data_IF_793369108395
#
_entry.id   IF_793369108395
#
_cell.length_a   1.000
_cell.length_b   1.000
_cell.length_c   1.000
_cell.angle_alpha   90.00
_cell.angle_beta   90.00
_cell.angle_gamma   90.00
#
_symmetry.space_group_name_H-M   'P 1'
#
loop_
_entity.id
_entity.type
_entity.pdbx_description
1 polymer ?
#
# COMPACT_ATOMS: atom_id res chain seq x y z
N UNK A 1 -38.59 14.03 -30.19
CA UNK A 1 -38.24 12.98 -30.32
C UNK A 1 -36.37 13.43 -30.45
N UNK A 2 -36.32 14.68 -30.87
CA UNK A 2 -34.99 15.49 -30.69
C UNK A 2 -34.44 15.77 -29.52
N UNK A 3 -35.37 16.36 -28.59
CA UNK A 3 -34.55 16.61 -27.31
C UNK A 3 -33.90 15.69 -26.56
N UNK A 4 -34.64 14.48 -26.58
CA UNK A 4 -33.75 13.29 -26.00
C UNK A 4 -32.20 13.01 -26.52
N UNK A 5 -32.22 12.68 -27.85
CA UNK A 5 -31.34 12.54 -28.59
C UNK A 5 -30.51 13.40 -28.32
N UNK A 6 -30.25 14.50 -28.12
CA UNK A 6 -29.68 16.02 -28.16
C UNK A 6 -29.11 15.52 -26.33
N UNK A 7 -30.02 15.11 -25.35
CA UNK A 7 -29.43 15.40 -23.99
C UNK A 7 -28.62 14.63 -23.52
N UNK A 8 -29.22 12.82 -24.71
CA UNK A 8 -28.15 11.80 -24.62
C UNK A 8 -26.55 12.25 -25.32
N UNK A 9 -26.87 12.65 -26.20
CA UNK A 9 -25.56 13.25 -27.36
C UNK A 9 -24.71 13.70 -26.18
N UNK A 10 -25.46 14.93 -25.10
CA UNK A 10 -24.96 15.60 -24.59
C UNK A 10 -24.14 14.93 -22.88
N UNK A 11 -25.11 13.84 -22.48
CA UNK A 11 -24.31 12.98 -21.62
C UNK A 11 -23.37 12.61 -21.95
N UNK A 12 -23.38 11.82 -23.33
CA UNK A 12 -22.54 10.95 -23.62
C UNK A 12 -21.24 11.41 -23.95
N UNK A 13 -20.86 12.61 -23.98
CA UNK A 13 -19.67 14.01 -24.13
C UNK A 13 -18.96 13.70 -23.07
N UNK A 14 -20.15 14.24 -21.67
CA UNK A 14 -19.67 14.33 -20.41
C UNK A 14 -19.17 13.24 -19.97
N UNK A 15 -19.72 12.08 -19.79
CA UNK A 15 -19.03 10.75 -19.42
C UNK A 15 -17.79 10.31 -20.15
N UNK A 16 -17.86 10.58 -21.30
CA UNK A 16 -16.37 10.84 -21.76
C UNK A 16 -15.39 11.30 -20.98
N UNK A 17 -15.61 12.58 -20.73
CA UNK A 17 -14.45 13.71 -20.14
C UNK A 17 -14.57 13.27 -18.50
N UNK A 18 -15.70 12.74 -18.15
CA UNK A 18 -15.56 12.35 -16.90
C UNK A 18 -14.78 10.79 -16.34
N UNK A 19 -14.73 9.93 -16.71
CA UNK A 19 -14.40 8.50 -16.77
C UNK A 19 -12.60 8.70 -16.37
N UNK A 20 -11.80 9.49 -17.05
CA UNK A 20 -10.77 9.29 -17.50
C UNK A 20 -9.98 10.31 -15.75
N UNK A 21 -10.69 11.14 -15.55
CA UNK A 21 -10.98 11.87 -14.42
C UNK A 21 -10.51 11.08 -12.99
N UNK A 22 -12.17 10.45 -13.24
CA UNK A 22 -12.13 9.12 -11.96
C UNK A 22 -10.79 8.34 -11.60
N UNK A 23 -10.68 7.46 -13.03
CA UNK A 23 -9.13 7.05 -12.98
C UNK A 23 -7.82 7.42 -12.90
N UNK A 24 -7.35 9.06 -12.22
CA UNK A 24 -6.52 9.64 -11.83
C UNK A 24 -6.68 9.63 -10.41
N UNK A 25 -7.77 9.75 -10.00
CA UNK A 25 -8.37 10.14 -8.83
C UNK A 25 -8.04 8.92 -7.73
N UNK A 26 -8.67 7.78 -8.61
CA UNK A 26 -8.51 6.72 -8.22
C UNK A 26 -7.11 6.23 -7.71
N UNK A 27 -6.33 6.09 -8.64
CA UNK A 27 -5.06 5.79 -8.51
C UNK A 27 -4.25 5.97 -7.57
N UNK A 28 -4.43 8.01 -7.28
CA UNK A 28 -3.89 9.10 -6.53
C UNK A 28 -4.24 8.49 -4.74
N UNK A 29 -6.05 8.00 -5.01
CA UNK A 29 -6.05 7.07 -3.25
C UNK A 29 -5.48 6.11 -2.83
N UNK A 30 -5.38 5.19 -4.22
CA UNK A 30 -5.22 3.73 -3.85
C UNK A 30 -3.10 3.98 -3.38
N UNK A 31 -2.67 4.66 -4.06
CA UNK A 31 -1.36 5.60 -3.20
C UNK A 31 -1.35 5.76 -1.97
N UNK A 32 -1.91 6.67 -1.47
CA UNK A 32 -2.22 7.10 -0.53
C UNK A 32 -2.65 6.31 0.81
N UNK A 33 -3.41 5.23 0.85
CA UNK A 33 -4.14 4.16 1.05
C UNK A 33 -2.88 2.84 1.02
N UNK A 34 -1.99 2.78 0.22
CA UNK A 34 -0.65 1.94 0.85
C UNK A 34 -0.01 2.83 1.30
N UNK A 35 0.80 4.42 0.78
CA UNK A 35 1.44 4.76 2.02
C UNK A 35 1.24 5.05 3.42
N UNK A 36 0.08 5.40 3.84
CA UNK A 36 -0.63 5.28 4.95
C UNK A 36 -0.47 4.20 5.75
N UNK A 37 -0.74 3.18 5.31
CA UNK A 37 -0.57 1.72 5.75
C UNK A 37 0.82 1.12 6.08
N UNK A 38 1.53 1.66 5.20
CA UNK A 38 3.07 0.69 5.25
C UNK A 38 3.28 1.88 6.46
N UNK A 39 3.31 3.12 6.68
CA UNK A 39 3.23 3.80 7.92
C UNK A 39 2.96 3.25 9.08
N UNK A 40 1.63 3.33 9.00
CA UNK A 40 1.23 2.24 10.07
C UNK A 40 2.01 0.99 10.24
N UNK A 41 2.25 -0.13 9.25
CA UNK A 41 2.93 -1.13 10.02
C UNK A 41 4.43 -1.01 10.57
N UNK A 42 5.18 0.25 9.67
CA UNK A 42 6.64 0.45 9.98
C UNK A 42 6.66 0.61 11.41
N UNK A 43 5.37 1.99 12.09
CA UNK A 43 5.16 2.47 13.63
C UNK A 43 4.93 1.26 14.29
N UNK A 44 4.48 0.31 13.85
CA UNK A 44 3.94 -1.06 14.79
C UNK A 44 5.26 -1.46 14.64
N UNK A 45 6.05 -1.62 14.05
CA UNK A 45 7.12 -2.89 14.07
C UNK A 45 7.76 -2.05 14.74
N UNK A 46 7.75 -0.54 14.68
CA UNK A 46 9.06 0.06 15.63
C UNK A 46 8.56 -0.52 17.38
N UNK A 47 7.46 -0.40 17.67
CA UNK A 47 6.58 -0.03 18.58
C UNK A 47 7.20 -1.38 19.33
N UNK A 48 6.81 -2.82 18.90
CA UNK A 48 6.61 -4.12 18.79
C UNK A 48 8.35 -4.43 19.46
N UNK A 49 8.95 -3.65 18.55
CA UNK A 49 10.81 -4.06 18.98
C UNK A 49 11.47 -3.35 20.06
N UNK A 50 10.78 -2.25 20.24
CA UNK A 50 10.87 -2.04 21.81
C UNK A 50 10.26 -2.55 23.06
N UNK A 51 9.36 -2.50 22.99
CA UNK A 51 7.93 -3.46 23.73
C UNK A 51 8.74 -4.47 24.11
N UNK A 52 8.89 -5.54 22.83
CA UNK A 52 9.54 -6.91 23.45
C UNK A 52 11.04 -7.17 23.78
N UNK A 53 11.78 -5.97 23.62
CA UNK A 53 13.60 -5.74 23.40
C UNK A 53 13.93 -7.24 22.77
N UNK A 54 12.57 -6.99 21.31
CA UNK A 54 13.22 -8.39 20.28
C UNK A 54 13.18 -7.44 18.97
N UNK A 55 13.73 -8.43 18.08
CA UNK A 55 13.56 -7.53 16.61
C UNK A 55 12.05 -7.87 15.91
N UNK A 56 11.59 -7.01 15.04
CA UNK A 56 10.27 -6.91 14.50
C UNK A 56 10.79 -6.71 12.62
N UNK A 57 10.19 -7.93 11.88
CA UNK A 57 10.97 -8.17 10.65
C UNK A 57 9.62 -7.62 9.42
N UNK A 58 9.85 -6.60 8.41
CA UNK A 58 8.53 -6.56 7.64
C UNK A 58 9.32 -6.73 6.01
N UNK A 59 8.37 -7.92 5.69
CA UNK A 59 8.89 -8.32 4.26
C UNK A 59 7.95 -8.25 3.42
N UNK A 60 8.40 -7.78 2.24
CA UNK A 60 7.22 -8.31 0.85
C UNK A 60 6.74 -9.90 1.26
N UNK A 61 5.64 -9.66 0.70
CA UNK A 61 5.08 -11.05 0.31
C UNK A 61 5.67 -11.85 -1.02
N UNK A 62 5.44 -13.00 -1.24
CA UNK A 62 6.13 -13.63 -2.61
C UNK A 62 6.16 -13.10 -3.67
N UNK A 63 4.96 -12.63 -3.80
CA UNK A 63 4.11 -11.63 -5.35
C UNK A 63 5.02 -10.34 -5.07
N UNK A 64 5.93 -9.84 -4.13
CA UNK A 64 6.70 -8.18 -4.33
C UNK A 64 5.23 -7.32 -2.98
N UNK A 65 6.02 -6.08 -3.12
CA UNK A 65 5.99 -5.55 -2.15
C UNK A 65 4.15 -5.02 -2.88
N UNK A 66 4.24 -4.87 -4.17
CA UNK A 66 2.97 -4.27 -4.81
C UNK A 66 1.42 -5.82 -4.64
N UNK A 67 2.00 -6.93 -3.89
CA UNK A 67 1.04 -7.77 -3.14
C UNK A 67 0.76 -7.29 -2.13
N UNK A 68 1.69 -6.19 -1.28
CA UNK A 68 1.46 -6.20 0.01
C UNK A 68 2.82 -6.72 0.87
N UNK A 69 3.00 -6.84 2.55
CA UNK A 69 3.75 -7.27 3.07
C UNK A 69 3.29 -8.33 4.28
N UNK A 70 4.29 -8.54 4.93
CA UNK A 70 3.91 -9.04 6.71
C UNK A 70 5.05 -8.47 7.53
N UNK A 71 4.47 -8.55 8.88
CA UNK A 71 5.21 -8.26 10.15
C UNK A 71 5.82 -9.31 10.96
N UNK A 72 6.54 -9.63 11.32
CA UNK A 72 6.91 -10.75 12.12
C UNK A 72 7.55 -10.27 13.41
N UNK A 73 7.17 -11.12 13.96
CA UNK A 73 8.35 -11.12 15.70
C UNK A 73 9.61 -12.15 15.13
N UNK A 74 10.41 -11.80 16.30
CA UNK A 74 11.69 -12.36 16.51
C UNK A 74 11.64 -14.20 16.23
N UNK A 75 10.56 -14.32 16.45
CA UNK A 75 10.18 -15.98 16.14
C UNK A 75 9.45 -16.60 15.12
N UNK A 76 9.15 -15.56 13.94
CA UNK A 76 8.84 -15.66 12.60
C UNK A 76 7.03 -15.83 12.09
N UNK A 77 6.36 -15.55 13.82
CA UNK A 77 4.84 -15.38 13.77
C UNK A 77 4.61 -13.90 13.44
N UNK A 78 3.48 -13.98 12.05
CA UNK A 78 2.90 -13.30 11.90
C UNK A 78 2.31 -12.07 12.84
N UNK A 79 2.78 -11.11 12.87
CA UNK A 79 1.82 -9.48 14.00
C UNK A 79 1.03 -8.73 12.94
N UNK A 80 1.17 -8.86 11.39
CA UNK A 80 0.58 -8.17 10.50
C UNK A 80 1.00 -8.88 9.54
N UNK A 81 -0.18 -8.59 8.54
CA UNK A 81 -0.67 -8.98 7.25
C UNK A 81 -1.13 -8.06 6.69
N UNK A 82 -0.75 -7.47 5.53
CA UNK A 82 -1.37 -6.80 4.84
C UNK A 82 -1.49 -7.24 3.07
N UNK A 83 -2.27 -6.85 2.57
CA UNK A 83 -2.86 -7.36 1.23
C UNK A 83 -2.87 -5.81 0.52
N UNK A 84 -2.07 -5.51 -0.37
CA UNK A 84 -2.09 -4.17 -1.21
C UNK A 84 -3.51 -4.48 -2.42
N UNK A 85 -3.97 -3.17 -2.57
CA UNK A 85 -4.93 -3.24 -3.75
C UNK A 85 -4.52 -3.16 -5.38
N UNK A 86 -4.88 -3.82 -6.56
CA UNK A 86 -4.36 -3.89 -7.38
C UNK A 86 -4.33 -2.67 -8.39
N UNK A 87 -3.35 -2.75 -9.08
CA UNK A 87 -2.62 -1.50 -9.85
C UNK A 87 -1.84 -1.11 -9.26
N UNK A 88 -1.10 -1.09 -8.27
CA UNK A 88 0.01 -0.87 -7.36
C UNK A 88 1.11 -1.45 -7.76
N UNK A 89 2.75 -0.19 -8.47
CA UNK A 89 3.75 -0.21 -8.76
C UNK A 89 5.04 0.40 -8.01
N UNK A 90 5.59 -0.67 -7.15
CA UNK A 90 6.35 -0.35 -6.52
C UNK A 90 8.12 -0.34 -6.77
N UNK A 91 8.62 0.63 -7.73
CA UNK A 91 9.99 0.27 -7.97
C UNK A 91 11.01 0.58 -7.56
N UNK A 92 11.92 -0.83 -7.58
CA UNK A 92 13.29 -0.33 -6.98
C UNK A 92 13.15 -0.87 -5.26
N UNK A 93 11.79 -1.88 -4.84
CA UNK A 93 11.79 -1.81 -3.46
C UNK A 93 12.79 -2.68 -2.89
N UNK A 94 13.38 -2.60 -1.31
CA UNK A 94 14.17 -3.21 -0.58
C UNK A 94 13.43 -4.57 -0.14
N UNK A 95 14.78 -5.31 -0.61
CA UNK A 95 14.24 -7.05 -0.05
C UNK A 95 13.44 -6.91 1.72
N UNK A 96 13.64 -6.85 2.47
CA UNK A 96 13.20 -6.79 4.08
C UNK A 96 13.68 -5.36 4.64
N UNK A 97 13.04 -5.19 5.29
CA UNK A 97 12.94 -3.77 6.61
C UNK A 97 13.17 -4.65 7.97
N UNK A 98 14.17 -4.46 8.77
CA UNK A 98 14.41 -5.39 10.12
C UNK A 98 14.54 -4.01 11.05
N UNK A 99 13.47 -3.80 12.08
CA UNK A 99 13.63 -3.11 13.74
C UNK A 99 13.89 -3.84 13.91
N UNK A 100 15.52 -3.44 15.04
CA UNK A 100 16.01 -4.08 16.47
C UNK A 100 15.20 -3.53 17.13
N UNK A 101 15.80 -4.09 18.74
CA UNK A 101 15.46 -3.97 19.96
C UNK A 101 15.80 -2.89 20.16
N UNK A 102 16.65 -1.72 19.88
CA UNK A 102 17.06 -0.60 19.88
C UNK A 102 16.11 0.30 18.81
N UNK A 103 15.05 0.36 18.47
CA UNK A 103 14.07 0.82 17.46
C UNK A 103 14.70 1.17 16.01
N UNK A 104 15.91 0.84 15.86
CA UNK A 104 16.77 1.30 14.52
C UNK A 104 16.57 0.25 13.50
N UNK A 105 16.91 1.11 12.65
CA UNK A 105 16.72 -0.25 10.77
C UNK A 105 18.09 -0.93 11.37
N UNK A 106 17.97 -2.47 11.07
CA UNK A 106 19.26 -3.15 10.72
C UNK A 106 19.83 -2.73 9.39
N UNK A 107 20.51 -2.38 9.42
CA UNK A 107 21.60 -2.25 7.83
C UNK A 107 20.78 -2.93 6.97
N UNK A 108 19.98 -2.20 5.93
CA UNK A 108 19.44 -2.97 4.52
C UNK A 108 20.58 -3.51 3.49
N UNK A 109 20.40 -5.44 3.78
CA UNK A 109 21.17 -5.93 2.69
C UNK A 109 20.68 -6.57 1.55
#
# INVERSE_FOLDING_TARGET
MTELVVTLAVAAVLATVAVPSFNGMIATQRARTYASALYVTLAKARSQALTLNANATLQPKAGGWQTGWQLLDANNNVLDDYTAATGINVPGSPATVIYRSSGRLAAAR
#
